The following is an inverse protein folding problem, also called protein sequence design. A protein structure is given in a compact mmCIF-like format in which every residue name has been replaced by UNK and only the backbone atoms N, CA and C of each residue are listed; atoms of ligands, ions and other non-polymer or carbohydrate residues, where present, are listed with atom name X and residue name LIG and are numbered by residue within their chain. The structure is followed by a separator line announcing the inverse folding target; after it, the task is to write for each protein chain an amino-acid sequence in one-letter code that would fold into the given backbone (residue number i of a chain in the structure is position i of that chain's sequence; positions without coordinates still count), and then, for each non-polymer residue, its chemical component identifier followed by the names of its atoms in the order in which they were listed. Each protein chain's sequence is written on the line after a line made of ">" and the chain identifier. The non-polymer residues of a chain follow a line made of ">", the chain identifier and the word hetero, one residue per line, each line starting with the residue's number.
data_IF_039372529685
#
_entry.id   IF_039372529685
#
_cell.length_a   1.000
_cell.length_b   1.000
_cell.length_c   1.000
_cell.angle_alpha   90.00
_cell.angle_beta   90.00
_cell.angle_gamma   90.00
#
_symmetry.space_group_name_H-M   'P 1'
#
loop_
_entity.id
_entity.type
_entity.pdbx_description
1 polymer ?
#
# COMPACT_ATOMS: atom_id res chain seq x y z
N UNK A 1 -1.35 29.70 20.82
CA UNK A 1 -1.46 28.17 21.12
C UNK A 1 -2.34 27.54 21.41
N UNK A 2 -3.11 26.37 20.94
CA UNK A 2 -3.90 25.65 21.77
C UNK A 2 -3.65 25.27 23.46
N UNK A 3 -4.07 25.25 24.20
CA UNK A 3 -3.83 24.53 25.80
C UNK A 3 -3.58 23.67 25.68
N UNK A 4 -2.67 23.25 26.36
CA UNK A 4 -2.16 21.47 26.75
C UNK A 4 -3.45 20.81 26.89
N UNK A 5 -4.10 21.14 27.31
CA UNK A 5 -5.90 20.50 27.75
C UNK A 5 -6.89 20.11 26.89
N UNK A 6 -6.79 20.99 25.87
CA UNK A 6 -6.99 20.94 24.44
C UNK A 6 -6.68 20.35 23.53
N UNK A 7 -5.33 20.23 23.26
CA UNK A 7 -4.70 19.32 22.74
C UNK A 7 -4.82 18.05 22.98
N UNK A 8 -4.42 17.90 24.26
CA UNK A 8 -4.73 16.30 24.94
C UNK A 8 -6.32 15.52 24.56
N UNK A 9 -7.51 16.65 24.58
CA UNK A 9 -8.93 15.98 24.29
C UNK A 9 -8.55 15.94 22.85
N UNK A 10 -8.06 16.70 22.15
CA UNK A 10 -7.88 16.63 20.26
C UNK A 10 -7.52 15.50 19.79
N UNK A 11 -6.47 14.72 20.85
CA UNK A 11 -6.05 13.32 20.13
C UNK A 11 -6.30 11.98 20.76
N UNK A 12 -7.61 12.08 21.78
CA UNK A 12 -8.22 11.04 22.09
C UNK A 12 -9.40 10.39 20.58
N UNK A 13 -9.50 9.24 21.56
CA UNK A 13 -10.78 8.65 20.44
C UNK A 13 -12.49 9.28 20.63
N UNK A 14 -12.31 10.35 21.73
CA UNK A 14 -13.66 10.77 21.99
C UNK A 14 -13.82 12.29 21.29
N UNK A 15 -12.85 12.43 20.88
CA UNK A 15 -12.47 14.00 20.09
C UNK A 15 -13.30 14.02 18.88
N UNK A 16 -14.16 14.80 18.79
CA UNK A 16 -15.06 14.80 17.34
C UNK A 16 -14.47 15.05 16.46
N UNK A 17 -12.90 15.62 15.99
CA UNK A 17 -12.44 14.99 15.23
C UNK A 17 -11.37 13.85 15.03
N UNK A 18 -11.85 13.31 16.01
CA UNK A 18 -11.29 11.44 15.46
C UNK A 18 -12.00 10.55 14.91
N UNK A 19 -11.52 10.19 13.40
CA UNK A 19 -12.45 9.39 12.79
C UNK A 19 -11.41 8.18 12.68
N UNK A 20 -12.69 7.17 13.27
CA UNK A 20 -11.89 5.77 13.03
C UNK A 20 -12.21 4.77 11.55
N UNK A 21 -11.72 5.55 10.90
CA UNK A 21 -11.67 5.05 9.52
C UNK A 21 -11.57 3.23 9.35
N UNK A 22 -11.38 2.43 10.51
CA UNK A 22 -10.82 1.56 10.44
C UNK A 22 -11.91 0.70 10.32
N UNK A 23 -13.00 0.84 11.29
CA UNK A 23 -14.46 0.57 11.34
C UNK A 23 -15.69 1.13 10.69
N UNK A 24 -15.23 2.29 10.12
CA UNK A 24 -15.82 2.86 8.56
C UNK A 24 -15.77 2.36 7.56
N UNK A 25 -14.51 1.80 7.06
CA UNK A 25 -13.97 1.19 5.50
C UNK A 25 -15.01 -0.26 5.96
N UNK A 26 -15.98 -0.13 4.94
CA UNK A 26 -17.00 -1.53 4.52
C UNK A 26 -16.54 -2.54 4.99
N UNK A 27 -17.33 -3.89 5.35
CA UNK A 27 -16.44 -5.12 4.77
C UNK A 27 -15.89 -5.44 3.45
N UNK A 28 -15.60 -4.41 2.89
CA UNK A 28 -15.02 -4.98 1.37
C UNK A 28 -14.78 -6.61 1.20
N UNK A 29 -15.36 -6.99 0.44
CA UNK A 29 -14.71 -8.49 0.15
C UNK A 29 -13.43 -7.76 -0.30
N UNK A 30 -12.55 -8.39 -0.19
CA UNK A 30 -11.37 -8.45 -0.91
C UNK A 30 -10.49 -8.34 -2.31
N UNK A 31 -11.20 -7.34 -2.92
CA UNK A 31 -11.00 -6.96 -4.35
C UNK A 31 -9.19 -7.35 -5.06
N UNK A 32 -8.90 -7.68 -6.11
CA UNK A 32 -7.39 -7.79 -6.59
C UNK A 32 -7.33 -6.51 -7.53
N UNK A 33 -6.22 -6.35 -7.79
CA UNK A 33 -5.99 -5.18 -8.75
C UNK A 33 -6.08 -6.49 -9.99
N UNK A 34 -6.86 -5.35 -11.31
CA UNK A 34 -6.85 -5.83 -12.83
C UNK A 34 -5.47 -5.92 -13.25
N UNK A 35 -4.45 -5.02 -12.69
CA UNK A 35 -3.16 -4.76 -13.03
C UNK A 35 -2.35 -6.54 -12.94
N UNK A 36 -2.66 -6.55 -11.72
CA UNK A 36 -1.91 -7.96 -11.10
C UNK A 36 -1.59 -9.09 -12.07
N UNK A 37 -2.79 -9.17 -13.48
CA UNK A 37 -2.63 -9.82 -14.65
C UNK A 37 -1.63 -9.84 -15.82
N UNK A 38 -0.85 -8.54 -15.35
CA UNK A 38 0.30 -8.15 -16.44
C UNK A 38 1.60 -8.85 -15.73
N UNK A 39 1.57 -9.12 -14.60
CA UNK A 39 3.01 -9.87 -14.00
C UNK A 39 3.18 -11.43 -14.68
N UNK A 40 4.50 -11.46 -15.48
CA UNK A 40 4.65 -12.79 -16.14
C UNK A 40 4.23 -13.86 -15.44
N UNK A 41 3.75 -14.75 -15.56
CA UNK A 41 3.73 -16.21 -14.77
C UNK A 41 5.36 -16.95 -14.17
N UNK A 42 6.19 -16.69 -14.99
CA UNK A 42 7.72 -16.93 -15.33
C UNK A 42 8.63 -16.16 -13.46
N UNK A 43 7.37 -15.30 -12.92
CA UNK A 43 7.96 -14.50 -12.02
C UNK A 43 7.00 -15.26 -10.21
N UNK A 44 8.00 -14.82 -9.51
CA UNK A 44 7.16 -15.17 -8.15
C UNK A 44 6.76 -14.63 -7.68
N UNK A 45 5.42 -14.49 -7.20
CA UNK A 45 4.46 -13.60 -6.49
C UNK A 45 4.38 -14.32 -4.96
N UNK A 46 4.42 -13.65 -3.83
CA UNK A 46 4.12 -14.34 -2.36
C UNK A 46 3.21 -12.99 -2.29
N UNK A 47 2.21 -13.19 -1.89
CA UNK A 47 1.11 -12.41 -1.06
C UNK A 47 1.02 -12.92 0.37
N UNK A 48 1.11 -12.05 1.17
CA UNK A 48 1.41 -11.34 2.56
C UNK A 48 0.70 -10.40 3.41
N UNK A 49 -0.51 -10.30 3.61
CA UNK A 49 -1.25 -8.76 3.34
C UNK A 49 -0.41 -8.18 4.97
N UNK A 50 0.02 -6.81 4.43
CA UNK A 50 -1.09 -5.99 3.84
C UNK A 50 -0.24 -5.85 1.85
N UNK A 51 0.56 -6.72 1.62
CA UNK A 51 1.75 -6.51 0.76
C UNK A 51 1.40 -7.85 -0.17
N UNK A 52 2.12 -7.26 -1.97
CA UNK A 52 2.07 -8.45 -2.54
C UNK A 52 3.42 -8.13 -2.75
N UNK A 53 4.27 -9.22 -3.10
CA UNK A 53 6.04 -9.40 -3.36
C UNK A 53 5.58 -10.13 -5.11
N UNK A 54 6.26 -9.42 -5.72
CA UNK A 54 6.98 -9.46 -6.77
C UNK A 54 8.36 -9.91 -7.15
N UNK A 55 8.64 -11.19 -7.38
CA UNK A 55 10.01 -11.27 -7.74
C UNK A 55 10.24 -11.65 -8.56
N UNK A 56 11.18 -11.10 -9.34
CA UNK A 56 11.98 -11.22 -10.89
C UNK A 56 12.98 -13.05 -10.85
N UNK A 57 12.87 -13.51 -11.71
CA UNK A 57 13.32 -15.21 -11.62
C UNK A 57 15.05 -14.62 -11.66
N UNK A 58 15.36 -13.53 -12.24
CA UNK A 58 16.61 -13.52 -12.48
C UNK A 58 17.08 -11.95 -11.68
N UNK A 59 16.23 -11.68 -10.94
CA UNK A 59 16.32 -10.51 -10.16
C UNK A 59 17.17 -10.90 -9.14
N UNK A 60 18.69 -10.25 -9.21
CA UNK A 60 19.62 -9.86 -7.80
C UNK A 60 19.22 -8.81 -6.91
N UNK A 61 18.31 -9.31 -6.16
CA UNK A 61 17.91 -8.68 -4.70
C UNK A 61 19.47 -8.11 -3.75
N UNK A 62 19.50 -6.74 -4.09
CA UNK A 62 20.59 -6.23 -3.21
C UNK A 62 20.43 -5.87 -1.89
N UNK A 63 21.37 -6.60 -0.89
CA UNK A 63 21.44 -6.53 0.45
C UNK A 63 21.30 -5.17 0.95
N UNK A 64 21.97 -3.95 0.40
CA UNK A 64 21.71 -2.86 1.01
C UNK A 64 21.74 -2.07 -0.19
N UNK A 65 20.48 -0.83 0.05
CA UNK A 65 20.31 0.10 -1.17
C UNK A 65 19.11 1.16 -0.67
N UNK A 66 18.90 1.78 -1.88
CA UNK A 66 17.81 2.84 -1.68
C UNK A 66 16.37 1.95 -2.38
N UNK A 67 15.21 2.30 -2.59
CA UNK A 67 14.21 2.42 -2.73
C UNK A 67 13.17 3.37 -3.45
N UNK A 68 12.40 3.17 -4.27
CA UNK A 68 12.01 4.61 -4.57
C UNK A 68 10.38 3.82 -3.87
N UNK A 69 9.37 4.40 -3.37
CA UNK A 69 8.07 4.76 -3.49
C UNK A 69 7.30 5.49 -4.28
N UNK A 70 6.40 4.59 -4.71
CA UNK A 70 5.45 5.55 -5.83
C UNK A 70 4.21 5.65 -4.93
N UNK A 71 3.32 6.88 -4.93
CA UNK A 71 2.24 7.19 -4.49
C UNK A 71 1.14 7.61 -5.30
N UNK A 72 0.26 6.40 -5.14
CA UNK A 72 -1.77 7.16 -6.11
C UNK A 72 -2.42 7.70 -5.57
N UNK A 73 -3.60 8.08 -6.67
CA UNK A 73 -4.72 8.66 -5.66
C UNK A 73 -5.84 7.34 -6.08
N UNK A 74 -6.62 7.23 -5.34
CA UNK A 74 -7.54 5.86 -5.30
C UNK A 74 -8.12 6.07 -6.56
N UNK A 75 -8.11 7.04 -7.84
CA UNK A 75 -8.68 7.40 -9.13
C UNK A 75 -7.98 6.38 -9.76
N UNK A 76 -6.37 7.05 -9.56
CA UNK A 76 -5.48 6.25 -10.44
C UNK A 76 -4.50 5.36 -10.38
N UNK A 77 -4.90 4.98 -8.99
CA UNK A 77 -4.02 3.46 -8.58
C UNK A 77 -3.89 2.63 -9.22
N UNK A 78 -4.87 1.91 -9.92
CA UNK A 78 -5.25 0.63 -10.98
C UNK A 78 -4.08 0.74 -12.08
N UNK A 79 -3.76 2.43 -12.60
CA UNK A 79 -3.50 2.78 -13.46
C UNK A 79 -1.90 2.86 -13.51
N UNK A 80 -1.65 3.31 -12.60
CA UNK A 80 -0.18 3.70 -12.09
C UNK A 80 0.13 2.33 -12.11
N UNK A 81 -0.46 1.23 -10.89
CA UNK A 81 -0.01 0.15 -10.98
C UNK A 81 0.14 -0.90 -12.00
N UNK A 82 -0.50 -0.68 -13.06
CA UNK A 82 -0.78 -1.15 -14.68
C UNK A 82 1.15 -0.70 -15.01
N UNK A 83 0.96 0.64 -15.09
CA UNK A 83 2.59 1.16 -16.27
C UNK A 83 3.55 0.68 -15.38
N UNK A 84 3.85 1.01 -13.78
CA UNK A 84 4.90 0.23 -13.06
C UNK A 84 5.01 -1.59 -13.39
N UNK A 85 4.32 -1.87 -13.39
CA UNK A 85 4.34 -3.44 -13.35
C UNK A 85 5.02 -3.51 -14.58
N UNK A 86 4.21 -2.65 -16.00
CA UNK A 86 5.30 -3.30 -17.08
C UNK A 86 6.25 -2.98 -17.27
N UNK A 87 6.97 -1.68 -16.57
CA UNK A 87 8.45 -1.12 -16.06
C UNK A 87 9.51 -2.11 -15.87
N UNK A 88 8.73 -2.50 -14.29
CA UNK A 88 9.65 -3.44 -13.62
C UNK A 88 9.78 -4.86 -14.10
N UNK A 89 8.86 -5.01 -14.68
CA UNK A 89 8.99 -6.35 -16.11
C UNK A 89 10.02 -6.12 -16.49
N UNK A 90 9.61 -5.36 -17.74
CA UNK A 90 10.67 -4.88 -18.73
C UNK A 90 12.16 -5.01 -18.06
N UNK A 91 12.17 -4.54 -16.97
CA UNK A 91 13.97 -4.11 -16.55
C UNK A 91 14.23 -4.86 -15.33
N UNK A 92 13.52 -6.39 -15.10
CA UNK A 92 13.42 -7.39 -14.51
C UNK A 92 13.90 -6.77 -12.67
N UNK A 93 13.59 -5.83 -12.12
CA UNK A 93 12.88 -4.80 -10.97
C UNK A 93 12.09 -5.74 -10.24
N UNK A 94 12.48 -6.36 -8.86
CA UNK A 94 11.48 -6.48 -7.93
C UNK A 94 11.28 -5.52 -6.82
N UNK A 95 9.64 -5.93 -6.72
CA UNK A 95 8.96 -5.20 -6.53
C UNK A 95 7.67 -5.08 -5.51
N UNK A 96 7.04 -4.52 -4.94
CA UNK A 96 5.79 -4.75 -3.83
C UNK A 96 4.99 -3.65 -4.27
N UNK A 97 3.61 -4.16 -3.40
CA UNK A 97 2.32 -2.94 -3.76
C UNK A 97 1.65 -3.66 -2.78
N UNK A 98 0.70 -2.57 -2.25
CA UNK A 98 -0.36 -3.04 -1.40
C UNK A 98 -1.71 -3.95 -2.19
N UNK A 99 -1.79 -5.47 -1.39
CA UNK A 99 -2.35 -6.02 -1.71
C UNK A 99 -4.30 -6.18 -2.61
N UNK A 100 -4.65 -5.12 -1.77
CA UNK A 100 -5.98 -4.81 -2.55
C UNK A 100 -6.11 -3.28 -2.80
N UNK A 101 -7.13 -2.51 -3.03
CA UNK A 101 -7.68 -1.57 -2.97
C UNK A 101 -7.80 -1.08 -1.24
N UNK A 102 -8.21 -1.92 -0.49
CA UNK A 102 -8.99 -1.84 1.08
C UNK A 102 -7.43 -1.86 1.83
N UNK A 103 -6.15 -2.47 1.25
CA UNK A 103 -4.42 -2.18 1.72
C UNK A 103 -4.64 -1.00 1.32
N UNK A 104 -4.15 -0.61 0.45
CA UNK A 104 -3.92 0.76 -0.10
C UNK A 104 -4.53 1.92 0.97
N UNK A 105 -5.96 1.76 0.77
CA UNK A 105 -6.46 2.91 1.32
C UNK A 105 -6.17 2.76 3.20
N UNK A 106 -5.80 1.70 3.39
CA UNK A 106 -5.37 1.23 4.83
C UNK A 106 -3.95 1.93 5.25
N UNK A 107 -3.06 1.06 4.59
CA UNK A 107 -1.71 2.04 4.71
C UNK A 107 -1.56 3.04 4.28
N UNK A 108 -2.51 4.06 3.81
CA UNK A 108 -2.25 5.53 3.53
C UNK A 108 -3.13 5.77 4.84
N UNK A 109 -3.17 5.38 5.81
CA UNK A 109 -5.09 5.76 6.94
C UNK A 109 -3.88 6.66 7.75
N UNK A 110 -4.64 7.29 8.47
CA UNK A 110 -4.10 7.92 10.04
C UNK A 110 -3.95 6.80 10.76
N UNK A 111 -4.49 5.68 11.09
CA UNK A 111 -4.11 4.90 11.92
C UNK A 111 -3.07 4.08 11.47
N UNK A 112 -2.32 4.01 10.33
CA UNK A 112 -1.80 3.31 9.61
C UNK A 112 -0.57 2.66 10.39
N UNK A 113 -0.36 1.45 10.69
CA UNK A 113 1.22 0.98 11.12
C UNK A 113 2.11 1.59 10.56
N UNK A 114 2.72 2.37 10.75
CA UNK A 114 4.12 2.90 10.14
C UNK A 114 5.58 2.45 10.79
N UNK A 115 5.39 1.30 11.39
CA UNK A 115 6.96 0.66 12.19
C UNK A 115 6.38 -1.05 11.75
N UNK A 116 7.44 -0.35 10.34
CA UNK A 116 7.63 -2.14 9.96
C UNK A 116 8.40 -2.43 8.79
#
# INVERSE_FOLDING_TARGET
>A
MIGEEDYLESITKQSPFFVDHASMLPSMKRDHWIAESLIPDTWYVTRREPWTYVSSPNGKMRVNGWKIHLSATKENAEKILAEVIQICCKYNTTFKFQSSHRDFLNCNGKAANRSG
#
